data_IF_662885022434
#
_entry.id   IF_662885022434
#
_cell.length_a   1.000
_cell.length_b   1.000
_cell.length_c   1.000
_cell.angle_alpha   90.00
_cell.angle_beta   90.00
_cell.angle_gamma   90.00
#
_symmetry.space_group_name_H-M   'P 1'
#
loop_
_entity.id
_entity.type
_entity.pdbx_description
1 polymer ?
#
# COMPACT_ATOMS: atom_id res chain seq x y z
N UNK A 1 7.40 7.35 -3.10
CA UNK A 1 6.89 5.79 -2.93
C UNK A 1 6.06 6.02 -2.03
N UNK A 2 5.05 5.36 -2.50
CA UNK A 2 3.97 4.95 -1.31
C UNK A 2 4.14 3.21 -1.26
N UNK A 3 4.25 2.91 -0.13
CA UNK A 3 3.89 1.13 -0.01
C UNK A 3 2.68 1.14 0.66
N UNK A 4 1.87 0.16 0.63
CA UNK A 4 1.03 -0.29 1.51
C UNK A 4 0.94 -1.96 1.67
N UNK A 5 1.00 -2.06 2.67
CA UNK A 5 0.72 -3.85 3.45
C UNK A 5 -0.56 -4.13 3.35
N UNK A 6 -1.27 -5.02 2.52
CA UNK A 6 -2.49 -5.43 2.72
C UNK A 6 -2.41 -7.06 2.70
N UNK A 7 -3.87 -7.46 2.60
CA UNK A 7 -4.23 -8.94 2.32
C UNK A 7 -5.56 -9.21 1.96
N UNK A 8 -5.70 -9.40 0.69
CA UNK A 8 -7.38 -9.44 0.16
C UNK A 8 -8.61 -9.54 1.52
N UNK A 9 -8.36 -10.69 2.48
CA UNK A 9 -8.83 -10.72 3.06
C UNK A 9 -9.73 -10.10 4.71
N UNK A 10 -8.39 -8.81 4.75
CA UNK A 10 -8.92 -8.08 5.52
C UNK A 10 -9.60 -6.89 5.39
N UNK A 11 -10.90 -6.83 5.94
CA UNK A 11 -11.88 -5.80 5.22
C UNK A 11 -11.45 -4.43 5.43
N UNK A 12 -10.33 -3.98 6.21
CA UNK A 12 -10.04 -2.62 6.60
C UNK A 12 -9.60 -2.07 5.39
N UNK A 13 -8.51 -3.67 4.52
CA UNK A 13 -7.48 -3.05 3.65
C UNK A 13 -8.52 -2.67 2.89
N UNK A 14 -9.56 -3.75 2.02
CA UNK A 14 -10.57 -3.33 1.26
C UNK A 14 -10.67 -2.10 1.17
N UNK A 15 -11.54 -1.19 2.40
CA UNK A 15 -12.03 -0.28 2.86
C UNK A 15 -10.92 0.95 2.60
N UNK A 16 -9.35 1.13 2.95
CA UNK A 16 -8.28 1.87 2.59
C UNK A 16 -8.01 2.06 0.45
N UNK A 17 -8.25 0.61 -0.13
CA UNK A 17 -7.90 0.37 -1.31
C UNK A 17 -8.55 2.05 -2.25
N UNK A 18 -9.86 2.19 -2.22
CA UNK A 18 -10.41 3.19 -3.03
C UNK A 18 -9.17 4.20 -2.78
N UNK A 19 -8.84 4.82 -1.48
CA UNK A 19 -8.24 5.94 -1.11
C UNK A 19 -6.79 5.84 -1.93
N UNK A 20 -6.23 4.68 -1.94
CA UNK A 20 -4.95 4.16 -2.28
C UNK A 20 -4.86 4.37 -4.11
N UNK A 21 -6.26 3.75 -4.68
CA UNK A 21 -6.25 4.46 -5.92
C UNK A 21 -6.34 5.54 -6.44
N UNK A 22 -6.90 6.02 -5.32
CA UNK A 22 -6.91 7.67 -5.92
C UNK A 22 -5.82 8.72 -5.65
N UNK A 23 -4.98 7.88 -4.83
CA UNK A 23 -4.03 8.97 -4.72
C UNK A 23 -2.85 8.29 -6.08
N UNK A 24 -2.82 6.86 -6.02
CA UNK A 24 -2.13 6.78 -7.35
C UNK A 24 -2.73 7.38 -8.83
N UNK A 25 -3.89 7.25 -8.92
CA UNK A 25 -4.23 7.92 -10.12
C UNK A 25 -3.80 9.63 -10.15
N UNK A 26 -4.33 10.20 -9.25
CA UNK A 26 -4.06 12.12 -9.20
C UNK A 26 -2.34 11.93 -8.82
N UNK A 27 -1.15 11.51 -8.39
CA UNK A 27 0.03 11.55 -8.57
C UNK A 27 0.79 11.31 -8.96
N UNK A 28 0.44 9.51 -9.96
CA UNK A 28 1.69 9.42 -10.51
C UNK A 28 2.03 10.11 -11.51
N UNK A 29 1.54 10.98 -11.87
CA UNK A 29 2.12 12.22 -13.29
C UNK A 29 3.02 13.17 -12.82
N UNK A 30 2.74 13.17 -11.30
CA UNK A 30 3.77 13.97 -10.67
C UNK A 30 4.39 13.39 -10.04
N UNK A 31 4.88 12.14 -10.20
CA UNK A 31 6.15 11.18 -9.67
C UNK A 31 5.89 10.38 -8.92
N UNK A 32 4.54 10.24 -8.24
CA UNK A 32 4.23 9.26 -6.94
C UNK A 32 4.52 8.04 -7.77
N UNK A 33 4.97 6.86 -6.88
CA UNK A 33 5.05 5.82 -6.87
C UNK A 33 4.21 4.97 -6.24
N UNK A 34 3.10 3.92 -6.43
CA UNK A 34 2.57 3.00 -5.14
C UNK A 34 2.42 1.61 -5.62
N UNK A 35 2.94 0.90 -4.32
CA UNK A 35 3.29 -0.56 -4.36
C UNK A 35 2.28 -0.86 -3.45
N UNK A 36 1.38 -1.83 -3.75
CA UNK A 36 1.10 -2.55 -3.16
C UNK A 36 1.38 -3.88 -2.51
N UNK A 37 1.98 -4.17 -0.98
CA UNK A 37 2.68 -5.30 -0.76
C UNK A 37 1.69 -6.49 -0.44
N UNK A 38 1.07 -7.30 -0.74
CA UNK A 38 0.21 -8.43 -0.26
C UNK A 38 1.30 -9.26 0.70
N UNK A 39 0.92 -9.42 1.72
CA UNK A 39 1.81 -9.91 2.84
C UNK A 39 0.65 -11.23 3.08
N UNK A 40 0.34 -12.21 3.26
CA UNK A 40 -0.72 -13.33 3.57
C UNK A 40 -0.68 -13.46 5.33
N UNK A 41 -2.19 -13.38 5.84
CA UNK A 41 -2.31 -13.88 7.19
C UNK A 41 -2.62 -14.90 7.59
N UNK A 42 -3.55 -15.74 6.13
CA UNK A 42 -3.69 -16.90 5.91
C UNK A 42 -3.41 -17.81 4.89
N UNK A 43 -3.74 -19.19 5.41
CA UNK A 43 -3.18 -20.04 3.86
C UNK A 43 -3.42 -19.71 2.46
N UNK A 44 -4.71 -19.80 2.81
CA UNK A 44 -5.45 -19.41 1.14
C UNK A 44 -4.68 -18.19 0.57
N UNK A 45 -4.49 -17.13 1.26
CA UNK A 45 -3.79 -15.82 0.75
C UNK A 45 -2.49 -15.99 0.02
N UNK A 46 -2.15 -17.34 0.17
CA UNK A 46 -0.91 -17.47 -0.02
C UNK A 46 -0.82 -17.90 -1.72
N UNK A 47 -2.43 -18.39 -2.24
CA UNK A 47 -2.13 -18.70 -3.72
C UNK A 47 -2.15 -17.34 -4.84
N UNK A 48 -1.00 -16.88 -5.79
CA UNK A 48 -1.23 -16.24 -6.75
C UNK A 48 -2.58 -15.81 -7.30
N UNK A 49 -3.02 -16.54 -7.56
CA UNK A 49 -4.42 -16.81 -8.41
C UNK A 49 -5.34 -15.78 -7.53
N UNK A 50 -5.15 -16.74 -6.35
CA UNK A 50 -6.45 -15.98 -5.55
C UNK A 50 -6.18 -14.21 -5.52
N UNK A 51 -4.87 -13.81 -4.86
CA UNK A 51 -4.75 -12.70 -5.14
C UNK A 51 -4.90 -12.00 -6.47
N UNK A 52 -4.17 -12.35 -7.65
CA UNK A 52 -4.97 -11.44 -8.55
C UNK A 52 -6.22 -11.64 -8.65
N UNK A 53 -6.87 -12.61 -8.46
CA UNK A 53 -8.82 -12.37 -8.86
C UNK A 53 -9.27 -11.73 -7.46
N UNK A 54 -8.66 -11.18 -6.61
CA UNK A 54 -9.15 -9.81 -5.36
C UNK A 54 -8.14 -8.77 -5.95
N UNK A 55 -7.35 -8.34 -6.91
CA UNK A 55 -6.79 -7.00 -7.32
C UNK A 55 -7.85 -6.89 -8.34
N UNK A 56 -8.21 -7.69 -9.22
CA UNK A 56 -9.58 -7.55 -10.35
C UNK A 56 -10.66 -7.43 -9.93
N UNK A 57 -11.36 -8.01 -8.40
CA UNK A 57 -12.21 -7.82 -7.92
C UNK A 57 -12.09 -5.77 -7.43
N UNK A 58 -11.66 -5.81 -6.56
CA UNK A 58 -11.80 -4.24 -5.60
C UNK A 58 -10.88 -3.51 -6.54
N UNK A 59 -10.39 -3.39 -8.01
CA UNK A 59 -10.52 -2.73 -9.26
C UNK A 59 -8.67 -1.52 -8.50
N UNK A 60 -7.93 -2.73 -8.29
CA UNK A 60 -6.36 -2.19 -7.45
C UNK A 60 -5.90 -2.13 -9.18
N UNK A 61 -5.75 -0.50 -9.34
CA UNK A 61 -4.64 -0.28 -10.28
C UNK A 61 -3.23 0.20 -10.28
N UNK A 62 -2.54 -0.06 -9.18
CA UNK A 62 -0.90 0.14 -8.66
C UNK A 62 -0.58 -1.39 -8.99
N UNK A 63 0.25 -1.42 -8.71
CA UNK A 63 1.26 -2.62 -9.28
C UNK A 63 1.64 -3.28 -7.73
N UNK A 64 0.97 -4.75 -7.91
CA UNK A 64 1.08 -5.30 -6.26
C UNK A 64 2.24 -6.54 -6.59
N UNK A 65 2.84 -6.59 -5.55
CA UNK A 65 3.48 -7.46 -4.95
C UNK A 65 3.84 -8.75 -4.34
N UNK A 66 3.91 -9.46 -4.49
CA UNK A 66 3.39 -11.13 -3.18
C UNK A 66 4.68 -11.21 -2.47
N UNK A 67 4.43 -11.13 -1.18
CA UNK A 67 5.32 -11.23 -0.40
C UNK A 67 5.29 -12.23 1.00
N UNK A 68 5.09 -13.40 -0.09
CA UNK A 68 4.57 -14.78 0.75
C UNK A 68 5.38 -15.11 1.97
N UNK A 69 6.92 -14.75 1.73
CA UNK A 69 8.17 -14.84 2.37
C UNK A 69 8.15 -14.08 3.93
N UNK A 70 7.02 -12.95 3.93
CA UNK A 70 7.45 -12.09 5.04
C UNK A 70 8.44 -11.32 5.06
N UNK A 71 9.38 -11.24 3.69
CA UNK A 71 11.00 -10.67 3.66
C UNK A 71 10.69 -8.60 3.64
N UNK A 72 9.71 -8.80 2.68
CA UNK A 72 9.08 -7.07 3.06
C UNK A 72 8.97 -6.85 4.14
N UNK A 73 7.87 -7.51 4.87
CA UNK A 73 6.97 -7.06 6.16
C UNK A 73 8.13 -6.91 7.05
N UNK A 74 8.84 -8.13 7.06
CA UNK A 74 10.32 -7.75 8.20
C UNK A 74 11.14 -6.77 7.78
N UNK A 75 11.34 -6.41 6.70
CA UNK A 75 12.46 -5.29 6.62
C UNK A 75 11.89 -4.09 6.89
N UNK A 76 10.92 -3.89 6.93
CA UNK A 76 9.77 -2.52 7.22
C UNK A 76 9.45 -2.75 9.02
N UNK A 77 9.32 -3.81 9.06
CA UNK A 77 9.43 -3.78 10.90
C UNK A 77 7.64 -4.08 11.04
N UNK A 78 7.19 -4.29 9.90
CA UNK A 78 5.85 -4.01 10.17
C UNK A 78 4.93 -5.05 10.88
N UNK A 79 3.64 -4.93 11.60
CA UNK A 79 2.67 -5.70 12.72
C UNK A 79 1.61 -5.91 12.04
N UNK A 80 0.81 -4.97 11.50
CA UNK A 80 -0.69 -4.50 10.97
C UNK A 80 -0.94 -4.81 9.33
N UNK A 81 -2.02 -4.85 9.10
CA UNK A 81 -2.48 -5.02 8.25
C UNK A 81 -4.50 -4.04 7.99
N UNK A 82 -4.34 -2.70 7.60
CA UNK A 82 -3.36 -2.55 6.56
C UNK A 82 -2.20 -1.45 7.15
N UNK A 83 -1.33 -1.16 6.23
CA UNK A 83 -0.50 -0.06 6.60
C UNK A 83 0.16 0.29 5.16
N UNK A 84 0.46 1.91 5.88
CA UNK A 84 1.14 2.80 4.68
C UNK A 84 2.61 3.35 4.99
N UNK A 85 3.07 2.83 4.46
CA UNK A 85 4.79 3.93 4.44
C UNK A 85 5.21 4.87 3.33
N UNK A 86 5.51 5.86 3.52
CA UNK A 86 5.54 7.15 2.80
C UNK A 86 7.21 7.21 2.57
N UNK A 87 7.78 7.03 1.43
CA UNK A 87 9.61 6.97 1.08
C UNK A 87 10.05 8.10 0.73
N UNK A 88 10.59 8.59 0.56
CA UNK A 88 11.51 9.63 0.25
C UNK A 88 12.56 9.09 -0.71
N UNK A 89 13.25 10.07 -2.02
CA UNK A 89 13.47 9.83 -2.89
C UNK A 89 15.50 9.35 -2.37
N UNK A 90 15.59 9.15 -1.42
CA UNK A 90 16.57 8.70 -0.37
C UNK A 90 16.65 7.36 -0.20
N UNK A 91 15.02 6.61 -0.05
CA UNK A 91 14.76 5.46 0.75
C UNK A 91 14.49 5.44 1.90
N UNK A 92 14.41 6.88 2.58
CA UNK A 92 14.27 6.75 3.98
C UNK A 92 12.55 7.08 4.34
N UNK A 93 11.83 6.55 4.95
CA UNK A 93 10.35 6.73 5.42
C UNK A 93 10.28 8.08 6.17
N UNK A 94 9.50 8.44 5.77
CA UNK A 94 8.79 10.18 6.09
C UNK A 94 7.34 10.15 6.98
N UNK A 95 6.64 8.90 6.54
CA UNK A 95 5.86 8.77 7.10
C UNK A 95 5.22 7.37 7.06
N UNK A 96 4.36 7.06 8.44
CA UNK A 96 3.96 6.14 8.44
C UNK A 96 2.45 6.09 9.13
N UNK A 97 1.65 5.44 8.55
CA UNK A 97 -0.04 5.21 9.13
C UNK A 97 -0.49 3.54 9.27
N UNK A 98 -1.27 3.43 10.15
CA UNK A 98 -1.79 2.12 10.83
C UNK A 98 -3.13 2.06 10.68
N UNK A 99 -3.40 1.41 10.08
CA UNK A 99 -5.30 1.27 9.38
C UNK A 99 -5.38 1.95 8.91
N UNK A 100 -7.06 2.20 9.04
CA UNK A 100 -7.86 3.10 8.31
C UNK A 100 -7.66 4.32 8.91
N UNK A 101 -8.55 5.52 8.00
CA UNK A 101 -8.62 7.02 8.30
C UNK A 101 -7.30 7.80 8.52
N UNK A 102 -7.71 8.97 8.82
CA UNK A 102 -6.70 9.80 7.80
C UNK A 102 -6.32 10.27 7.06
N UNK A 103 -7.21 10.02 6.09
CA UNK A 103 -6.58 10.05 4.43
C UNK A 103 -6.27 11.36 4.33
N UNK A 104 -7.02 12.48 4.80
CA UNK A 104 -6.81 13.48 4.52
C UNK A 104 -5.03 14.24 4.70
N UNK A 105 -4.75 13.73 6.32
CA UNK A 105 -3.44 13.80 6.92
C UNK A 105 -2.00 12.91 5.85
N UNK A 106 -2.76 12.24 5.69
CA UNK A 106 -1.66 11.03 4.37
C UNK A 106 -1.64 11.58 2.92
N UNK A 107 -2.79 12.21 2.32
CA UNK A 107 -2.84 13.33 1.41
C UNK A 107 -2.24 14.46 1.09
N UNK A 108 -2.28 14.81 2.47
CA UNK A 108 -1.12 16.29 2.82
C UNK A 108 0.17 16.00 2.85
N UNK A 109 0.85 14.95 3.56
CA UNK A 109 2.11 14.38 2.96
C UNK A 109 2.76 13.75 1.61
N UNK A 110 1.94 13.06 1.09
CA UNK A 110 2.07 12.82 -0.32
C UNK A 110 2.39 14.39 -1.18
N UNK A 111 1.14 15.08 -0.49
CA UNK A 111 1.71 16.51 -1.66
C UNK A 111 3.45 17.21 -1.20
N UNK A 112 3.32 17.13 0.37
CA UNK A 112 4.45 17.58 1.18
C UNK A 112 5.71 17.23 0.30
N UNK A 113 5.60 15.64 0.13
CA UNK A 113 7.04 14.83 -0.25
C UNK A 113 7.19 15.03 -1.84
N UNK A 114 5.78 15.21 -2.61
CA UNK A 114 6.09 15.50 -3.84
C UNK A 114 6.49 16.76 -4.08
N UNK A 115 5.89 18.02 -3.37
CA UNK A 115 6.39 19.54 -3.72
C UNK A 115 8.65 19.41 -3.33
N UNK A 116 8.41 18.83 -2.56
CA UNK A 116 10.13 18.65 -2.57
C UNK A 116 10.87 18.65 -4.02
N UNK A 117 10.20 17.99 -4.53
CA UNK A 117 10.94 17.40 -5.74
C UNK A 117 11.41 16.03 -5.89
#
# INVERSE_FOLDING_TARGET
MLVEFWTYACVNCIRVTPHVNEWHRRYRDLGLAVVGVHTPEYEAERVPGNVQAAVKRYGIEYPVALDNDYRTWNAYRNRFWPALYLIDRQGRVVYRHIGEGDYDVTDAKIRELLARG
#
